data_IF_815600351923
#
_entry.id   IF_815600351923
#
_cell.length_a   1.000
_cell.length_b   1.000
_cell.length_c   1.000
_cell.angle_alpha   90.00
_cell.angle_beta   90.00
_cell.angle_gamma   90.00
#
_symmetry.space_group_name_H-M   'P 1'
#
loop_
_entity.id
_entity.type
_entity.pdbx_description
1 polymer ?
#
# COMPACT_ATOMS: atom_id res chain seq x y z
N UNK A 1 19.80 -4.84 20.44
CA UNK A 1 19.75 -4.66 21.83
C UNK A 1 19.80 -5.45 22.82
N UNK A 2 18.05 -4.95 23.05
CA UNK A 2 17.49 -5.20 24.27
C UNK A 2 17.24 -7.09 24.42
N UNK A 3 17.40 -7.67 23.52
CA UNK A 3 17.22 -8.75 23.14
C UNK A 3 15.43 -9.63 22.94
N UNK A 4 14.91 -8.51 22.84
CA UNK A 4 13.58 -9.47 22.52
C UNK A 4 13.19 -8.68 20.81
N UNK A 5 11.79 -8.75 20.79
CA UNK A 5 11.40 -9.05 19.11
C UNK A 5 10.83 -7.35 19.00
N UNK A 6 10.77 -6.53 17.74
CA UNK A 6 10.03 -5.93 17.12
C UNK A 6 8.87 -6.03 16.37
N UNK A 7 7.23 -5.59 16.94
CA UNK A 7 6.35 -6.04 16.35
C UNK A 7 5.77 -4.94 15.75
N UNK A 8 5.51 -4.70 14.38
CA UNK A 8 4.85 -3.49 13.83
C UNK A 8 3.42 -3.57 12.94
N UNK A 9 2.50 -3.47 13.71
CA UNK A 9 1.42 -3.36 13.18
C UNK A 9 1.65 -2.69 11.88
N UNK A 10 1.18 -3.18 10.77
CA UNK A 10 1.11 -2.22 9.62
C UNK A 10 -0.06 -2.68 8.74
N UNK A 11 -0.98 -1.75 7.55
CA UNK A 11 -2.12 -1.99 6.88
C UNK A 11 -1.36 -2.95 5.48
N UNK A 12 -1.93 -3.97 5.12
CA UNK A 12 -1.25 -5.12 4.03
C UNK A 12 -0.97 -4.16 2.63
N UNK A 13 -1.78 -3.22 2.41
CA UNK A 13 -1.38 -2.71 1.21
C UNK A 13 -0.85 -0.90 1.79
N UNK A 14 0.23 -0.58 0.77
CA UNK A 14 0.78 0.69 1.34
C UNK A 14 1.97 1.07 2.08
N UNK A 15 1.44 1.14 3.39
CA UNK A 15 1.90 0.91 4.71
C UNK A 15 3.38 0.12 4.94
N UNK A 16 2.91 -1.56 4.61
CA UNK A 16 3.73 -2.34 4.64
C UNK A 16 5.03 -2.20 3.51
N UNK A 17 4.64 -2.04 2.53
CA UNK A 17 5.40 -1.72 1.44
C UNK A 17 6.37 -0.71 1.34
N UNK A 18 6.10 0.73 2.06
CA UNK A 18 6.80 1.66 2.61
C UNK A 18 7.68 1.62 3.75
N UNK A 19 7.24 0.27 4.84
CA UNK A 19 8.39 -0.02 5.81
C UNK A 19 9.39 -0.81 5.32
N UNK A 20 9.06 -1.57 4.28
CA UNK A 20 10.04 -2.69 3.55
C UNK A 20 10.90 -1.91 2.65
N UNK A 21 10.63 -1.06 2.18
CA UNK A 21 11.33 0.29 1.34
C UNK A 21 12.82 0.83 2.60
N UNK A 22 11.80 1.68 4.07
CA UNK A 22 12.53 2.19 4.09
C UNK A 22 13.51 1.31 4.94
N UNK A 23 13.17 -0.57 5.16
CA UNK A 23 14.03 -1.05 6.18
C UNK A 23 15.02 -1.47 5.19
N UNK A 24 15.17 -1.24 3.90
CA UNK A 24 16.18 -1.79 3.40
C UNK A 24 17.04 -0.82 3.24
N UNK A 25 16.82 0.52 2.73
CA UNK A 25 17.61 1.87 3.04
C UNK A 25 18.49 1.43 4.07
N UNK A 26 17.69 1.16 5.09
CA UNK A 26 18.75 1.16 6.12
C UNK A 26 19.76 -0.06 6.67
N UNK A 27 19.14 -0.94 5.85
CA UNK A 27 19.99 -2.63 5.54
C UNK A 27 21.02 -1.57 4.89
N UNK A 28 20.95 -1.28 3.51
CA UNK A 28 22.24 -0.57 2.46
C UNK A 28 23.15 0.45 3.35
N UNK A 29 22.67 1.37 4.35
CA UNK A 29 23.24 2.38 4.75
C UNK A 29 24.36 1.23 6.17
N UNK A 30 23.79 0.19 6.56
CA UNK A 30 24.14 -0.87 7.34
C UNK A 30 24.09 -0.03 9.16
N UNK A 31 22.64 0.20 9.09
CA UNK A 31 21.97 0.82 10.03
C UNK A 31 21.14 -0.25 10.75
N UNK A 32 21.22 -1.29 10.13
CA UNK A 32 20.08 -2.35 10.69
C UNK A 32 21.35 -3.42 11.21
N UNK A 33 20.88 -3.80 11.88
CA UNK A 33 21.53 -4.67 13.48
C UNK A 33 22.07 -6.01 12.77
N UNK A 34 23.24 -6.48 12.52
CA UNK A 34 23.55 -8.08 11.67
C UNK A 34 22.77 -8.84 12.42
N UNK A 35 21.60 -9.93 11.66
CA UNK A 35 21.65 -10.99 11.84
C UNK A 35 19.93 -10.41 12.37
N UNK A 36 19.38 -8.86 12.10
CA UNK A 36 17.75 -9.39 12.20
C UNK A 36 17.44 -9.59 11.41
N UNK A 37 16.16 -10.18 11.76
CA UNK A 37 15.66 -11.22 10.39
C UNK A 37 14.36 -10.02 10.42
N UNK A 38 13.25 -9.71 9.45
CA UNK A 38 12.31 -9.12 9.40
C UNK A 38 11.44 -10.26 8.40
N UNK A 39 10.29 -10.38 9.33
CA UNK A 39 9.07 -11.18 8.55
C UNK A 39 8.27 -10.02 8.48
N UNK A 40 7.01 -10.34 7.00
CA UNK A 40 5.84 -10.08 6.78
C UNK A 40 4.84 -11.34 6.86
N UNK A 41 4.35 -10.57 8.13
CA UNK A 41 3.09 -11.79 8.60
C UNK A 41 1.85 -11.91 7.70
N UNK A 42 1.45 -11.48 6.96
CA UNK A 42 0.42 -11.71 6.32
C UNK A 42 0.44 -11.81 4.60
N UNK A 43 -0.50 -12.55 4.70
CA UNK A 43 -0.80 -13.42 2.92
C UNK A 43 -1.09 -12.23 1.97
N UNK A 44 -2.34 -11.14 2.77
CA UNK A 44 -2.56 -10.46 2.24
C UNK A 44 -1.24 -9.03 1.91
N UNK A 45 -0.74 -9.32 2.02
CA UNK A 45 0.64 -8.07 2.45
C UNK A 45 1.45 -8.73 1.23
N UNK A 46 1.96 -10.02 1.22
CA UNK A 46 2.59 -10.85 0.62
C UNK A 46 2.33 -10.35 -0.67
N UNK A 47 0.96 -11.01 -1.11
CA UNK A 47 0.27 -10.69 -2.14
C UNK A 47 0.55 -9.27 -2.59
N UNK A 48 0.14 -7.94 -1.93
CA UNK A 48 0.05 -6.78 -2.43
C UNK A 48 1.40 -6.79 -2.69
N UNK A 49 2.69 -6.65 -2.07
CA UNK A 49 3.90 -6.63 -2.48
C UNK A 49 4.29 -7.27 -4.03
N UNK A 50 4.29 -8.20 -4.16
CA UNK A 50 4.02 -8.58 -5.45
C UNK A 50 3.46 -7.96 -6.61
N UNK A 51 2.24 -7.62 -6.35
CA UNK A 51 1.30 -6.34 -7.34
C UNK A 51 2.59 -5.27 -7.36
N UNK A 52 3.08 -4.69 -5.87
CA UNK A 52 3.46 -3.55 -6.40
C UNK A 52 5.35 -3.45 -7.27
N UNK A 53 5.73 -4.67 -6.99
CA UNK A 53 6.79 -4.88 -7.64
C UNK A 53 6.38 -5.13 -9.50
N UNK A 54 5.76 -6.06 -9.63
CA UNK A 54 5.18 -6.17 -10.87
C UNK A 54 5.08 -4.50 -11.98
N UNK A 55 4.38 -3.52 -10.71
CA UNK A 55 4.13 -2.16 -11.38
C UNK A 55 4.78 -1.12 -11.05
N UNK A 56 5.91 -1.16 -10.49
CA UNK A 56 7.07 -0.52 -10.51
C UNK A 56 7.08 0.87 -11.24
N UNK A 57 6.62 0.28 -12.78
CA UNK A 57 6.86 2.32 -13.82
C UNK A 57 5.79 3.12 -13.16
N UNK A 58 4.72 2.85 -11.78
CA UNK A 58 4.21 3.59 -10.98
C UNK A 58 4.95 4.70 -9.72
N UNK A 59 6.28 3.94 -9.60
CA UNK A 59 7.33 4.19 -8.34
C UNK A 59 7.60 5.90 -8.64
N UNK A 60 7.92 6.52 -7.95
CA UNK A 60 9.07 7.64 -8.31
C UNK A 60 10.05 7.36 -8.83
N UNK A 61 10.53 8.33 -9.61
CA UNK A 61 11.69 8.38 -10.48
C UNK A 61 12.93 7.65 -9.67
N UNK A 62 13.48 8.44 -8.47
CA UNK A 62 14.51 7.70 -7.93
C UNK A 62 14.29 6.12 -7.46
N UNK A 63 13.07 5.30 -7.09
CA UNK A 63 12.92 3.65 -6.99
C UNK A 63 13.25 3.57 -8.11
N UNK A 64 12.58 4.12 -9.74
CA UNK A 64 12.47 3.52 -11.07
C UNK A 64 13.97 3.46 -10.88
N UNK A 65 14.84 4.11 -10.92
CA UNK A 65 16.14 4.09 -11.02
C UNK A 65 17.04 3.14 -10.81
N UNK A 66 16.61 2.70 -9.23
CA UNK A 66 17.32 2.08 -8.70
C UNK A 66 16.91 0.92 -8.88
N UNK A 67 15.69 0.57 -9.24
CA UNK A 67 14.90 -0.71 -9.93
C UNK A 67 15.95 -1.29 -11.45
N UNK A 68 15.84 -0.30 -12.41
CA UNK A 68 16.85 -0.15 -13.39
C UNK A 68 17.90 -0.84 -13.49
N UNK A 69 18.99 -0.19 -11.98
CA UNK A 69 20.38 -0.78 -11.89
C UNK A 69 20.14 -2.21 -11.39
N UNK A 70 19.11 -2.78 -10.96
CA UNK A 70 19.02 -4.39 -10.50
C UNK A 70 18.80 -4.16 -9.08
N UNK A 71 18.97 -3.19 -8.70
CA UNK A 71 18.61 -2.79 -7.12
C UNK A 71 16.52 -2.54 -6.76
N UNK A 72 16.66 -3.86 -5.92
CA UNK A 72 15.17 -4.16 -5.91
C UNK A 72 14.59 -3.17 -4.75
N UNK A 73 14.27 -2.27 -4.60
CA UNK A 73 13.69 -1.49 -3.54
C UNK A 73 13.04 -2.33 -2.72
N UNK A 74 11.95 -3.10 -3.11
CA UNK A 74 11.18 -4.14 -2.10
C UNK A 74 11.80 -5.32 -1.35
N UNK A 75 13.13 -5.94 -1.61
CA UNK A 75 13.82 -6.92 -1.02
C UNK A 75 15.15 -6.55 -0.45
N UNK A 76 15.18 -7.51 -0.17
CA UNK A 76 16.38 -7.14 1.07
C UNK A 76 16.73 -8.51 1.75
N UNK A 77 18.41 -8.92 1.79
CA UNK A 77 18.57 -10.66 2.47
C UNK A 77 18.57 -10.69 3.56
N UNK A 78 17.40 -10.14 4.39
CA UNK A 78 17.01 -10.43 5.59
C UNK A 78 15.18 -10.13 5.59
N UNK A 79 14.84 -10.16 4.72
CA UNK A 79 13.26 -10.53 4.29
C UNK A 79 12.96 -11.40 4.12
N UNK A 80 11.94 -11.82 5.12
CA UNK A 80 10.82 -13.32 4.96
C UNK A 80 9.33 -12.29 4.57
N UNK A 81 8.59 -13.27 4.03
CA UNK A 81 7.19 -13.64 4.34
C UNK A 81 6.63 -14.88 4.73
N UNK A 82 5.59 -14.74 5.19
CA UNK A 82 4.87 -16.11 5.78
C UNK A 82 3.67 -16.16 5.65
N UNK A 83 3.66 -17.02 4.60
CA UNK A 83 2.01 -17.22 3.88
C UNK A 83 1.09 -18.30 5.45
N UNK A 84 1.65 -19.86 5.24
CA UNK A 84 1.34 -20.67 6.30
C UNK A 84 0.74 -20.08 7.96
N UNK A 85 -0.12 -20.28 8.70
CA UNK A 85 -0.82 -20.58 10.07
C UNK A 85 0.53 -21.29 10.92
N UNK A 86 1.07 -22.51 10.16
CA UNK A 86 2.39 -22.78 11.56
C UNK A 86 3.77 -22.32 11.53
N UNK A 87 3.82 -21.71 9.73
CA UNK A 87 4.87 -20.59 9.94
C UNK A 87 4.72 -19.46 10.98
N UNK A 88 3.60 -18.78 10.83
CA UNK A 88 3.50 -17.91 11.64
C UNK A 88 3.41 -17.92 13.36
N UNK A 89 2.77 -19.19 13.51
CA UNK A 89 2.92 -19.59 15.10
C UNK A 89 5.02 -19.83 15.50
N UNK A 90 5.68 -20.53 14.40
CA UNK A 90 6.65 -20.48 14.79
C UNK A 90 7.24 -19.30 14.76
N UNK A 91 6.77 -17.66 14.38
CA UNK A 91 7.15 -16.37 14.62
C UNK A 91 7.53 -16.44 15.87
N UNK A 92 6.02 -16.46 16.65
CA UNK A 92 5.77 -16.47 17.75
C UNK A 92 6.65 -16.97 18.91
N UNK A 93 6.94 -18.05 18.60
CA UNK A 93 8.29 -18.60 19.02
C UNK A 93 9.38 -18.51 19.78
N UNK A 94 9.65 -17.68 18.77
CA UNK A 94 10.97 -17.07 18.99
C UNK A 94 11.06 -15.57 19.52
N UNK A 95 12.17 -16.07 20.48
CA UNK A 95 12.20 -14.89 21.63
C UNK A 95 12.92 -13.67 21.06
N UNK A 96 13.93 -13.72 20.27
CA UNK A 96 15.08 -12.37 19.96
C UNK A 96 15.00 -12.62 18.13
N UNK A 97 15.73 -11.09 18.24
CA UNK A 97 15.85 -10.84 16.60
C UNK A 97 15.49 -10.98 15.55
N UNK A 98 13.30 -10.92 15.63
CA UNK A 98 12.70 -10.25 14.88
C UNK A 98 12.44 -9.53 14.80
N UNK A 99 11.92 -8.86 13.58
CA UNK A 99 11.27 -7.95 13.33
C UNK A 99 10.02 -8.18 12.67
N UNK A 100 8.60 -8.59 13.11
CA UNK A 100 7.40 -9.15 13.16
C UNK A 100 6.53 -7.92 12.02
N UNK A 101 6.30 -7.15 10.64
CA UNK A 101 5.56 -6.73 10.29
C UNK A 101 4.27 -7.53 9.75
N UNK A 102 3.06 -7.29 10.54
CA UNK A 102 1.92 -7.71 10.60
C UNK A 102 0.47 -7.11 10.27
N UNK A 103 -0.43 -7.52 9.14
CA UNK A 103 -1.81 -6.98 9.18
C UNK A 103 -2.93 -7.43 10.76
N UNK A 104 -3.88 -6.43 11.31
CA UNK A 104 -4.10 -5.70 10.65
C UNK A 104 -3.40 -4.02 10.95
N UNK A 105 -3.09 -2.98 10.89
CA UNK A 105 -2.58 -1.31 10.89
C UNK A 105 -3.00 -1.17 12.56
N UNK A 106 -4.09 -1.07 12.54
CA UNK A 106 -4.93 -0.77 14.03
C UNK A 106 -4.89 -2.13 14.73
N UNK A 107 -4.13 -3.13 14.76
CA UNK A 107 -4.32 -4.06 15.66
C UNK A 107 -5.74 -4.73 16.34
N UNK A 108 -6.76 -4.19 15.23
CA UNK A 108 -7.77 -4.70 15.27
C UNK A 108 -8.63 -6.22 15.50
N UNK A 109 -7.75 -6.94 14.14
CA UNK A 109 -7.82 -8.22 13.84
C UNK A 109 -6.76 -8.70 13.29
N UNK A 110 -7.23 -9.85 13.16
CA UNK A 110 -5.58 -10.55 11.91
C UNK A 110 -4.71 -11.22 13.12
N UNK A 111 -3.33 -11.83 12.37
CA UNK A 111 -2.40 -12.79 12.79
C UNK A 111 -1.63 -11.65 13.81
N UNK A 112 -1.69 -10.44 13.58
CA UNK A 112 -1.10 -8.95 14.72
C UNK A 112 -1.37 -9.58 16.20
N UNK A 113 -2.81 -10.15 16.27
CA UNK A 113 -3.07 -9.92 17.61
C UNK A 113 -2.46 -11.23 18.61
N UNK A 114 -2.20 -12.06 17.61
CA UNK A 114 -1.59 -13.12 18.04
C UNK A 114 -0.04 -12.83 19.06
N UNK A 115 0.97 -12.09 17.60
CA UNK A 115 2.16 -11.58 17.89
C UNK A 115 2.35 -10.51 18.93
N UNK A 116 0.93 -10.03 19.11
CA UNK A 116 0.64 -8.70 20.86
C UNK A 116 0.77 -9.80 22.02
N UNK A 117 -0.17 -10.96 21.95
CA UNK A 117 -0.63 -11.59 23.13
C UNK A 117 0.95 -12.42 23.38
N UNK A 118 1.72 -12.69 22.13
CA UNK A 118 3.43 -13.24 22.66
C UNK A 118 4.42 -12.35 22.77
N UNK A 119 3.77 -10.98 22.84
CA UNK A 119 5.29 -10.03 23.10
C UNK A 119 4.83 -8.71 24.26
N UNK A 120 3.42 -8.89 23.85
CA UNK A 120 3.12 -7.69 24.83
C UNK A 120 3.32 -7.44 26.53
N UNK A 121 3.75 -9.09 26.97
CA UNK A 121 3.85 -8.96 28.45
C UNK A 121 5.68 -9.46 28.76
N UNK A 122 5.78 -8.75 27.61
CA UNK A 122 7.91 -9.03 27.74
C UNK A 122 8.29 -7.69 27.11
N UNK A 123 9.15 -7.27 28.07
CA UNK A 123 9.79 -5.93 28.48
C UNK A 123 10.92 -5.68 27.83
N UNK A 124 11.64 -6.52 27.34
CA UNK A 124 12.46 -6.68 26.03
C UNK A 124 12.13 -6.91 24.73
N UNK A 125 10.46 -6.61 24.49
CA UNK A 125 10.37 -6.64 23.43
C UNK A 125 9.67 -4.71 23.40
N UNK A 126 9.33 -4.53 21.82
CA UNK A 126 8.81 -3.50 21.11
C UNK A 126 7.57 -3.42 20.71
N UNK A 127 6.51 -2.55 20.62
CA UNK A 127 5.73 -2.31 19.51
C UNK A 127 5.87 -1.13 18.71
N UNK A 128 5.68 -1.41 17.54
CA UNK A 128 5.83 0.12 16.64
C UNK A 128 4.87 0.49 16.16
N UNK A 129 4.01 2.08 16.31
CA UNK A 129 2.92 2.01 15.75
C UNK A 129 3.25 2.90 14.91
N UNK A 130 3.14 2.73 13.17
CA UNK A 130 3.68 3.84 11.95
C UNK A 130 2.72 4.24 10.91
N UNK A 131 1.10 3.93 12.00
CA UNK A 131 -0.09 4.92 11.20
C UNK A 131 -1.15 5.49 12.23
N UNK A 132 -1.78 6.02 11.84
CA UNK A 132 -3.15 6.57 12.39
C UNK A 132 -3.79 5.55 13.42
N UNK A 133 -3.93 5.84 14.30
CA UNK A 133 -4.65 4.20 15.30
C UNK A 133 -6.31 5.24 16.11
N UNK A 134 -7.39 4.72 15.21
CA UNK A 134 -8.57 5.35 15.57
C UNK A 134 -9.21 5.20 16.77
N UNK A 135 -10.17 5.70 17.48
CA UNK A 135 -10.49 5.62 18.72
C UNK A 135 -11.20 4.13 18.79
N UNK A 136 -11.03 3.75 20.02
CA UNK A 136 -11.47 2.43 20.38
C UNK A 136 -10.68 1.37 19.75
N UNK A 137 -9.46 1.49 18.96
CA UNK A 137 -8.99 0.16 18.49
C UNK A 137 -7.94 0.34 19.55
N UNK A 138 -7.15 -1.51 19.05
CA UNK A 138 -6.35 -2.00 20.30
C UNK A 138 -5.27 -1.22 20.38
N UNK A 139 -4.81 -0.97 18.87
CA UNK A 139 -3.47 0.28 18.62
C UNK A 139 -3.55 1.61 19.40
N UNK A 140 -4.73 2.29 19.87
CA UNK A 140 -5.40 3.06 20.36
C UNK A 140 -5.04 3.49 21.73
N UNK A 141 -5.58 1.81 22.03
CA UNK A 141 -5.34 1.69 23.59
C UNK A 141 -4.23 1.69 23.91
N UNK A 142 -3.08 0.72 23.63
CA UNK A 142 -2.04 0.80 24.08
C UNK A 142 -1.08 2.17 23.67
N UNK A 143 -1.63 2.83 22.87
CA UNK A 143 -0.91 4.17 22.37
C UNK A 143 -1.11 5.24 23.65
N UNK A 144 -2.14 5.19 24.13
CA UNK A 144 -2.75 5.70 25.50
C UNK A 144 -2.07 5.31 26.24
N UNK A 145 -1.28 4.18 26.88
CA UNK A 145 -0.92 3.57 27.75
C UNK A 145 -1.67 2.85 28.72
N UNK A 146 -2.11 1.91 28.41
CA UNK A 146 -2.81 1.00 29.08
C UNK A 146 -1.51 -0.26 29.59
N UNK A 147 -1.78 -0.40 31.03
CA UNK A 147 -0.81 -1.23 31.27
C UNK A 147 -1.25 -2.93 31.45
N UNK A 148 -2.65 -3.48 30.62
CA UNK A 148 -3.23 -4.44 30.62
C UNK A 148 -4.38 -4.57 29.63
N UNK A 149 -4.62 -5.33 28.70
CA UNK A 149 -5.19 -5.15 27.49
C UNK A 149 -5.78 -6.86 27.47
N UNK A 150 -7.09 -6.89 27.02
CA UNK A 150 -7.60 -8.13 26.80
C UNK A 150 -7.79 -8.71 25.06
N UNK A 151 -7.03 -10.15 24.95
CA UNK A 151 -6.53 -10.54 24.28
C UNK A 151 -7.01 -11.94 24.34
N UNK A 152 -8.22 -12.56 23.23
CA UNK A 152 -9.01 -13.84 23.18
C UNK A 152 -9.13 -14.31 24.60
N UNK A 153 -9.77 -13.50 24.83
CA UNK A 153 -10.40 -14.09 26.44
C UNK A 153 -9.71 -13.67 27.92
N UNK A 154 -7.69 -13.47 27.32
CA UNK A 154 -6.90 -13.27 28.28
C UNK A 154 -7.13 -11.90 28.57
N UNK A 155 -6.24 -11.75 30.36
CA UNK A 155 -5.78 -10.09 30.18
C UNK A 155 -4.61 -10.71 30.29
N UNK A 156 -3.24 -9.71 29.33
CA UNK A 156 -2.45 -9.65 28.98
C UNK A 156 -1.68 -8.23 29.37
N UNK A 157 -0.56 -8.04 30.26
CA UNK A 157 0.14 -7.10 31.11
C UNK A 157 0.74 -6.57 29.69
N UNK A 158 0.87 -5.30 29.56
CA UNK A 158 1.55 -4.56 28.48
C UNK A 158 2.70 -4.03 29.37
N UNK A 159 3.94 -4.76 29.44
CA UNK A 159 5.62 -4.26 29.42
C UNK A 159 6.34 -3.96 28.35
N UNK A 160 5.89 -4.84 27.43
CA UNK A 160 6.77 -4.09 25.65
C UNK A 160 6.78 -2.45 25.77
N UNK A 161 7.74 -1.63 24.68
CA UNK A 161 8.21 -0.75 24.99
C UNK A 161 7.65 -0.53 23.70
N UNK A 162 6.26 0.53 23.83
CA UNK A 162 5.04 0.86 22.97
C UNK A 162 5.47 2.40 22.09
N UNK A 163 6.04 2.83 20.91
CA UNK A 163 6.48 3.18 20.10
C UNK A 163 5.55 3.84 19.01
N UNK A 164 5.28 5.12 18.84
CA UNK A 164 4.56 5.82 17.75
C UNK A 164 5.38 6.50 16.84
N UNK A 165 5.29 6.30 15.70
CA UNK A 165 5.87 7.20 14.40
C UNK A 165 4.55 7.94 13.69
N UNK A 166 4.44 9.22 13.50
CA UNK A 166 2.95 9.74 12.81
C UNK A 166 3.61 9.87 11.54
N UNK A 167 4.98 10.09 11.38
CA UNK A 167 5.34 10.24 9.37
C UNK A 167 5.01 9.33 8.60
N UNK A 168 4.76 8.24 9.11
CA UNK A 168 4.21 7.33 8.80
C UNK A 168 2.77 6.95 7.85
N UNK A 169 1.73 7.86 8.07
CA UNK A 169 0.35 7.72 8.41
C UNK A 169 0.08 7.51 6.91
N UNK A 170 0.64 8.01 5.81
CA UNK A 170 0.49 8.16 3.93
C UNK A 170 -0.69 9.56 4.06
N UNK A 171 -0.68 9.63 5.04
CA UNK A 171 -2.16 11.43 5.02
C UNK A 171 -0.97 12.72 5.27
N UNK A 172 -1.79 13.51 4.58
CA UNK A 172 -0.95 15.02 4.68
C UNK A 172 -1.19 15.41 6.05
N UNK A 173 -0.24 16.02 6.64
CA UNK A 173 -0.81 16.68 7.95
C UNK A 173 -1.25 17.92 7.74
N UNK A 174 -1.62 18.67 8.84
CA UNK A 174 -2.74 20.01 8.85
C UNK A 174 -1.82 21.02 8.18
N UNK A 175 -0.65 20.97 8.20
CA UNK A 175 0.28 21.90 7.30
C UNK A 175 -0.03 21.54 5.75
N UNK A 176 0.28 20.32 5.25
CA UNK A 176 0.23 19.74 4.33
C UNK A 176 -1.13 19.86 3.03
N UNK A 177 -2.17 19.62 4.05
CA UNK A 177 -3.28 19.92 3.41
C UNK A 177 -3.75 21.28 3.57
N UNK A 178 -3.36 22.31 4.50
CA UNK A 178 -3.43 24.03 4.06
C UNK A 178 -2.52 24.17 2.93
N UNK A 179 -1.57 24.00 2.57
CA UNK A 179 -0.62 24.28 1.94
C UNK A 179 -1.24 23.54 0.48
N UNK A 180 -1.65 22.43 0.30
CA UNK A 180 -2.61 21.73 -0.89
C UNK A 180 -3.91 22.92 -1.22
N UNK A 181 -4.36 23.21 -0.40
CA UNK A 181 -5.68 23.53 -0.72
C UNK A 181 -4.88 25.18 -1.54
N UNK A 182 -3.87 25.72 -0.78
CA UNK A 182 -3.24 26.93 -0.82
C UNK A 182 -2.58 27.49 -2.94
N UNK A 183 -2.97 25.75 -2.84
CA UNK A 183 -1.50 25.31 -4.29
C UNK A 183 -2.99 25.74 -5.29
N UNK A 184 -3.95 25.55 -5.36
CA UNK A 184 -5.11 25.31 -5.89
C UNK A 184 -4.98 26.94 -6.89
N UNK A 185 -4.27 26.95 -7.87
CA UNK A 185 -4.25 28.36 -8.64
C UNK A 185 -6.38 29.07 -8.56
N UNK A 186 -7.17 28.44 -9.07
CA UNK A 186 -8.49 28.97 -8.71
C UNK A 186 -9.11 28.42 -7.62
N UNK A 187 -9.02 29.01 -6.34
CA UNK A 187 -9.09 28.79 -4.99
C UNK A 187 -10.99 28.13 -4.84
N UNK A 188 -11.05 27.29 -4.10
CA UNK A 188 -12.50 26.20 -4.10
C UNK A 188 -13.07 27.55 -3.83
N UNK A 189 -14.66 27.83 -4.07
CA UNK A 189 -16.06 28.30 -3.95
C UNK A 189 -16.46 27.76 -2.65
N UNK A 190 -16.01 26.70 -2.08
CA UNK A 190 -16.38 25.83 -0.74
C UNK A 190 -15.55 24.59 -0.55
N UNK A 191 -15.29 24.55 0.66
CA UNK A 191 -14.33 23.22 1.07
C UNK A 191 -14.86 22.15 1.97
N UNK A 192 -15.45 20.80 1.73
CA UNK A 192 -15.93 20.41 2.40
C UNK A 192 -14.79 19.23 3.05
N UNK A 193 -14.45 19.38 4.65
CA UNK A 193 -14.17 18.50 5.03
C UNK A 193 -14.50 16.79 5.93
N UNK A 194 -13.97 16.13 4.88
CA UNK A 194 -14.21 14.68 5.67
C UNK A 194 -13.49 13.79 6.35
N UNK A 195 -13.57 12.66 6.69
CA UNK A 195 -13.06 11.66 6.88
C UNK A 195 -11.49 12.01 8.44
N UNK A 196 -12.22 12.97 9.36
CA UNK A 196 -11.27 13.05 10.66
C UNK A 196 -12.02 13.57 11.27
N UNK A 197 -11.45 13.26 12.42
CA UNK A 197 -11.78 13.51 14.32
C UNK A 197 -12.36 14.98 14.04
N UNK A 198 -13.93 14.63 15.11
CA UNK A 198 -14.38 15.88 15.18
C UNK A 198 -13.37 17.47 15.95
N UNK A 199 -12.36 17.36 16.06
CA UNK A 199 -11.64 18.46 17.19
C UNK A 199 -10.44 18.62 15.80
N UNK A 200 -9.91 17.87 15.62
CA UNK A 200 -8.78 17.91 13.95
C UNK A 200 -9.34 18.66 13.12
N UNK A 201 -10.65 18.36 12.54
CA UNK A 201 -11.43 18.84 11.60
C UNK A 201 -11.97 20.26 11.77
N UNK A 202 -12.71 20.53 13.32
CA UNK A 202 -13.10 22.08 13.68
C UNK A 202 -11.53 22.55 13.34
N UNK A 203 -10.36 22.25 14.34
CA UNK A 203 -9.08 22.50 14.29
C UNK A 203 -8.83 23.52 12.60
N UNK A 204 -8.73 22.46 11.95
CA UNK A 204 -8.60 22.66 9.83
C UNK A 204 -9.48 23.47 9.69
N UNK A 205 -10.81 23.16 9.78
CA UNK A 205 -11.67 24.76 9.24
C UNK A 205 -11.63 26.17 9.44
N UNK A 206 -11.22 26.50 10.86
CA UNK A 206 -10.96 27.72 11.47
C UNK A 206 -9.75 27.96 11.14
N UNK A 207 -9.01 27.66 10.71
CA UNK A 207 -7.71 27.67 9.77
C UNK A 207 -7.50 28.22 8.68
N UNK A 208 -8.37 27.14 8.02
CA UNK A 208 -8.90 27.49 6.63
C UNK A 208 -9.52 28.98 6.32
N UNK A 209 -10.85 28.86 6.78
CA UNK A 209 -11.66 29.99 7.05
C UNK A 209 -11.26 31.32 7.49
N UNK A 210 -10.38 31.20 8.62
CA UNK A 210 -9.49 32.80 8.84
C UNK A 210 -8.81 33.29 7.24
N UNK A 211 -8.63 32.52 6.64
CA UNK A 211 -7.91 32.85 5.30
C UNK A 211 -9.32 33.05 4.25
N UNK A 212 -10.21 33.12 4.63
CA UNK A 212 -11.22 33.67 4.00
C UNK A 212 -12.06 32.86 3.17
N UNK A 213 -11.75 31.23 3.20
CA UNK A 213 -12.53 30.26 2.65
C UNK A 213 -13.72 30.08 3.15
N UNK A 214 -14.59 29.37 2.60
CA UNK A 214 -16.06 28.71 3.05
C UNK A 214 -15.58 27.63 3.34
N UNK A 215 -15.89 27.08 4.13
CA UNK A 215 -15.27 25.80 4.76
C UNK A 215 -16.86 25.07 5.63
N UNK A 216 -17.01 24.08 5.45
CA UNK A 216 -17.75 23.18 6.07
C UNK A 216 -17.74 21.68 6.59
N UNK A 217 -17.60 21.36 7.85
CA UNK A 217 -17.72 19.77 7.96
C UNK A 217 -18.77 18.90 7.45
N UNK A 218 -18.50 18.36 6.38
CA UNK A 218 -19.75 17.71 6.42
C UNK A 218 -19.70 16.19 7.39
N UNK A 219 -21.49 16.17 7.61
CA UNK A 219 -21.95 15.35 8.22
C UNK A 219 -22.78 14.05 7.23
N UNK A 220 -22.35 12.56 7.95
CA UNK A 220 -23.17 11.32 7.03
C UNK A 220 -24.56 12.19 6.52
N UNK A 221 -24.72 12.26 5.44
CA UNK A 221 -26.00 11.60 4.87
C UNK A 221 -26.63 13.37 4.15
N UNK A 222 -25.54 14.40 4.67
CA UNK A 222 -25.48 16.07 4.08
C UNK A 222 -25.65 15.76 2.53
N UNK A 223 -26.82 16.28 1.93
CA UNK A 223 -27.27 16.65 0.43
C UNK A 223 -26.52 18.70 -0.12
N UNK A 224 -25.19 18.20 -0.55
CA UNK A 224 -25.11 19.02 -1.12
C UNK A 224 -25.52 19.44 -2.71
N UNK A 225 -26.47 20.46 -2.86
CA UNK A 225 -26.66 20.75 -4.58
C UNK A 225 -25.42 21.42 -5.19
N UNK A 226 -25.05 20.72 -6.02
CA UNK A 226 -23.61 20.93 -6.74
C UNK A 226 -23.67 21.95 -7.83
N UNK A 227 -24.97 22.12 -8.11
CA UNK A 227 -25.80 22.79 -9.69
C UNK A 227 -25.56 24.63 -9.46
N UNK A 228 -25.91 25.33 -8.34
CA UNK A 228 -25.17 26.14 -7.99
C UNK A 228 -23.25 26.70 -8.22
N UNK A 229 -22.38 25.53 -8.08
CA UNK A 229 -21.27 25.76 -8.17
C UNK A 229 -20.58 24.79 -9.50
N UNK A 230 -21.19 24.06 -10.63
CA UNK A 230 -20.73 23.76 -11.51
C UNK A 230 -21.71 23.77 -12.70
N UNK A 231 -21.19 24.40 -13.71
CA UNK A 231 -22.00 24.09 -15.11
C UNK A 231 -22.03 23.03 -15.32
N UNK A 232 -22.69 21.91 -15.32
CA UNK A 232 -22.87 21.06 -16.05
C UNK A 232 -22.90 20.97 -17.30
N UNK A 233 -21.76 20.64 -18.14
CA UNK A 233 -21.48 20.51 -19.44
C UNK A 233 -22.29 19.73 -19.88
N UNK A 234 -23.40 18.72 -21.02
CA UNK A 234 -24.00 17.91 -21.59
C UNK A 234 -22.88 16.85 -21.45
N UNK A 235 -22.90 15.92 -20.87
CA UNK A 235 -22.78 14.56 -21.85
C UNK A 235 -22.09 14.82 -22.89
N UNK A 236 -20.09 14.65 -22.71
CA UNK A 236 -19.68 14.43 -23.98
C UNK A 236 -20.47 13.68 -24.88
N UNK A 237 -21.08 13.92 -26.42
CA UNK A 237 -21.58 12.67 -27.22
C UNK A 237 -20.22 11.51 -27.12
N UNK A 238 -20.61 10.92 -26.95
CA UNK A 238 -20.06 9.87 -26.97
C UNK A 238 -19.01 9.75 -28.29
N UNK A 239 -17.40 9.80 -28.26
CA UNK A 239 -16.81 9.67 -29.43
C UNK A 239 -17.12 8.86 -29.94
N UNK A 240 -18.14 8.67 -30.95
CA UNK A 240 -18.23 7.54 -32.11
C UNK A 240 -16.83 7.24 -32.25
N UNK A 241 -15.93 6.28 -31.73
CA UNK A 241 -14.80 5.84 -32.36
C UNK A 241 -15.42 4.98 -34.13
N UNK A 242 -14.93 5.82 -34.96
CA UNK A 242 -15.53 6.01 -35.71
C UNK A 242 -15.45 4.17 -36.38
N UNK A 243 -16.41 3.81 -36.68
CA UNK A 243 -16.49 2.16 -37.36
C UNK A 243 -15.43 1.94 -37.72
N UNK A 244 -14.66 2.41 -38.64
CA UNK A 244 -13.50 2.29 -39.56
C UNK A 244 -12.06 2.01 -38.34
N UNK A 245 -11.99 2.97 -36.98
CA UNK A 245 -10.93 2.26 -36.19
C UNK A 245 -11.04 1.53 -35.07
N UNK A 246 -12.73 1.37 -34.78
CA UNK A 246 -12.75 0.08 -34.51
C UNK A 246 -12.45 -1.78 -35.43
N UNK A 247 -13.17 -1.63 -36.41
CA UNK A 247 -12.63 -2.34 -37.40
C UNK A 247 -11.06 -2.14 -38.00
N UNK A 248 -10.29 -1.64 -37.45
CA UNK A 248 -9.09 -1.20 -37.93
C UNK A 248 -8.41 -1.57 -36.61
N UNK A 249 -8.78 -1.39 -35.44
CA UNK A 249 -8.09 -2.16 -34.31
C UNK A 249 -8.38 -3.71 -34.25
N UNK A 250 -9.61 -4.12 -34.34
CA UNK A 250 -10.45 -5.54 -34.28
C UNK A 250 -9.49 -6.17 -35.54
N UNK A 251 -9.44 -6.16 -36.68
CA UNK A 251 -8.70 -6.31 -37.50
C UNK A 251 -7.41 -6.33 -37.43
N UNK A 252 -6.52 -5.60 -36.92
CA UNK A 252 -5.21 -5.72 -36.01
C UNK A 252 -5.04 -7.06 -35.13
N UNK A 253 -5.79 -6.81 -34.36
CA UNK A 253 -6.24 -7.78 -33.42
C UNK A 253 -6.44 -9.76 -33.73
N UNK A 254 -7.22 -9.77 -34.99
CA UNK A 254 -7.32 -11.10 -35.54
C UNK A 254 -6.39 -10.98 -36.19
N UNK A 255 -5.27 -10.68 -37.22
CA UNK A 255 -3.78 -10.35 -37.56
C UNK A 255 -3.41 -11.64 -36.78
N UNK A 256 -3.25 -11.03 -35.07
CA UNK A 256 -2.39 -11.13 -34.56
C UNK A 256 -2.43 -12.52 -33.60
N UNK A 257 -3.96 -12.69 -33.64
CA UNK A 257 -4.44 -14.00 -33.14
C UNK A 257 -3.90 -15.52 -34.76
N UNK A 258 -4.32 -15.00 -35.84
CA UNK A 258 -3.58 -15.92 -36.95
C UNK A 258 -2.16 -16.50 -36.68
N UNK A 259 -1.74 -14.84 -36.57
CA UNK A 259 0.19 -15.30 -36.65
C UNK A 259 0.66 -15.95 -35.51
N UNK A 260 -0.12 -15.79 -34.37
CA UNK A 260 -0.10 -16.98 -32.62
C UNK A 260 -0.66 -18.36 -32.92
N UNK A 261 -1.74 -18.22 -33.66
CA UNK A 261 -2.46 -19.96 -33.87
C UNK A 261 -1.30 -20.74 -34.60
N UNK A 262 -0.12 -19.77 -36.12
CA UNK A 262 0.34 -20.54 -37.26
C UNK A 262 1.79 -20.75 -36.13
N UNK A 263 1.82 -19.92 -35.68
CA UNK A 263 3.43 -20.00 -34.67
C UNK A 263 3.30 -21.49 -33.35
N UNK A 264 2.31 -21.45 -33.18
CA UNK A 264 1.54 -22.70 -32.33
C UNK A 264 1.70 -23.79 -32.86
N UNK A 265 1.48 -23.62 -34.22
CA UNK A 265 1.40 -24.89 -34.89
C UNK A 265 2.97 -25.60 -35.43
N UNK A 266 3.72 -24.54 -35.17
CA UNK A 266 5.00 -24.85 -35.66
C UNK A 266 6.00 -25.85 -34.93
N UNK A 267 6.89 -26.68 -35.53
CA UNK A 267 7.75 -27.44 -34.88
C UNK A 267 8.88 -27.63 -35.11
N UNK A 268 9.80 -26.53 -34.46
CA UNK A 268 11.04 -26.04 -34.43
C UNK A 268 12.02 -26.89 -35.20
N UNK A 269 12.08 -28.16 -34.58
CA UNK A 269 12.71 -29.10 -34.97
C UNK A 269 12.99 -30.26 -35.70
N UNK A 270 11.59 -29.82 -36.26
CA UNK A 270 11.24 -30.39 -37.76
C UNK A 270 11.01 -30.26 -39.15
N UNK A 271 10.41 -28.72 -38.44
CA UNK A 271 10.11 -27.70 -39.64
C UNK A 271 11.06 -26.80 -40.24
N UNK A 272 11.28 -27.12 -41.28
CA UNK A 272 12.08 -25.98 -42.05
C UNK A 272 12.38 -24.21 -42.46
N UNK A 273 13.28 -24.03 -41.90
CA UNK A 273 13.63 -22.40 -41.65
C UNK A 273 13.04 -21.89 -43.39
N UNK A 274 12.59 -22.07 -43.99
CA UNK A 274 12.78 -21.56 -45.37
C UNK A 274 11.08 -21.90 -45.94
N UNK A 275 10.56 -22.89 -45.24
CA UNK A 275 9.34 -22.99 -45.36
C UNK A 275 8.23 -22.10 -44.25
N UNK A 276 8.69 -21.97 -43.01
CA UNK A 276 8.53 -21.55 -41.69
C UNK A 276 8.14 -19.75 -42.31
N UNK A 277 9.52 -19.25 -42.81
CA UNK A 277 9.38 -17.90 -43.54
C UNK A 277 8.51 -18.01 -44.66
N UNK A 278 8.34 -18.81 -45.76
CA UNK A 278 7.64 -18.50 -46.22
C UNK A 278 6.29 -18.60 -45.98
N UNK A 279 5.32 -19.67 -44.80
CA UNK A 279 4.30 -19.40 -44.46
C UNK A 279 3.55 -18.44 -43.69
N UNK A 280 5.02 -17.70 -43.20
CA UNK A 280 4.97 -16.24 -42.11
C UNK A 280 4.53 -15.54 -43.28
N UNK A 281 5.51 -15.21 -44.69
CA UNK A 281 5.21 -14.09 -45.54
C UNK A 281 3.73 -14.60 -46.06
N UNK A 282 2.99 -15.64 -46.40
CA UNK A 282 2.21 -15.45 -46.98
C UNK A 282 0.98 -15.62 -45.99
N UNK A 283 1.01 -15.36 -44.43
CA UNK A 283 -0.31 -14.71 -43.70
C UNK A 283 0.54 -13.22 -43.79
N UNK A 284 1.35 -12.58 -43.89
CA UNK A 284 1.97 -11.26 -43.90
C UNK A 284 1.36 -10.39 -45.11
N UNK A 285 1.39 -11.25 -46.22
CA UNK A 285 1.01 -11.22 -47.54
C UNK A 285 -0.32 -11.47 -48.16
N UNK A 286 -1.37 -11.83 -47.53
CA UNK A 286 -2.68 -11.78 -47.66
C UNK A 286 -3.30 -10.87 -46.55
N UNK A 287 -2.56 -9.65 -46.09
CA UNK A 287 -2.71 -8.23 -46.02
C UNK A 287 -3.28 -7.79 -46.91
#
# INVERSE_FOLDING_TARGET
>A
RRGGNVIIPSFAVGRTQELIYILNEFQEAGKLERGVKVYVDSPLASKSTAIFKEYSRYFDAESQEKMKKGDNVLEFRNLFFTESVEDSMELNRTKKGLVIISASGMATAGRIRHHLKHNLWRSESSVVFVGYQAQGSLGRILQDGARSVNLFGEEIAVNAKIHSFSGLSGHADRRGLYNWVKAIRKGPKEIFLTHGDPEASTALKELLSSDGYNVRIAKDGDIVPIKDYVKLVPKMEEFELEKSTVESALAKLRKKEELIRYVETLDFERDNADEILLGLEKIIKKQ
#
